data_IF_189498462512
#
_entry.id   IF_189498462512
#
_cell.length_a   1.000
_cell.length_b   1.000
_cell.length_c   1.000
_cell.angle_alpha   90.00
_cell.angle_beta   90.00
_cell.angle_gamma   90.00
#
_symmetry.space_group_name_H-M   'P 1'
#
loop_
_entity.id
_entity.type
_entity.pdbx_description
1 polymer ?
#
# COMPACT_ATOMS: atom_id res chain seq x y z
N UNK A 1 -8.77 22.58 -28.71
CA UNK A 1 -10.59 21.12 -28.18
C UNK A 1 -10.62 21.72 -26.94
N UNK A 2 -12.44 21.87 -26.77
CA UNK A 2 -12.82 21.64 -25.75
C UNK A 2 -12.88 20.60 -24.82
N UNK A 3 -12.80 21.13 -23.18
CA UNK A 3 -12.72 19.58 -22.36
C UNK A 3 -14.41 18.88 -22.65
N UNK A 4 -14.63 18.06 -22.49
CA UNK A 4 -16.04 17.35 -22.41
C UNK A 4 -17.31 18.05 -21.33
N UNK A 5 -16.53 18.44 -20.63
CA UNK A 5 -16.71 19.33 -19.31
C UNK A 5 -17.09 20.52 -19.84
N UNK A 6 -16.35 21.53 -20.55
CA UNK A 6 -16.63 22.90 -21.16
C UNK A 6 -17.78 22.62 -22.28
N UNK A 7 -17.62 21.80 -22.70
CA UNK A 7 -18.91 21.57 -24.14
C UNK A 7 -20.16 21.06 -23.43
N UNK A 8 -20.21 20.39 -22.48
CA UNK A 8 -21.45 20.43 -21.80
C UNK A 8 -21.74 21.14 -21.13
N UNK A 9 -21.22 22.25 -20.08
CA UNK A 9 -21.56 23.73 -19.87
C UNK A 9 -22.04 24.87 -20.66
N UNK A 10 -21.32 24.56 -21.93
CA UNK A 10 -22.08 25.61 -22.79
C UNK A 10 -23.33 24.89 -23.32
N UNK A 11 -23.43 23.48 -23.59
CA UNK A 11 -24.98 23.41 -24.12
C UNK A 11 -25.84 23.18 -22.96
N UNK A 12 -25.73 23.09 -21.40
CA UNK A 12 -26.55 23.76 -20.55
C UNK A 12 -27.04 25.15 -20.74
N UNK A 13 -26.05 25.78 -20.64
CA UNK A 13 -26.19 27.46 -20.40
C UNK A 13 -27.23 27.61 -21.50
N UNK A 14 -26.37 27.27 -22.51
CA UNK A 14 -26.97 27.99 -23.80
C UNK A 14 -28.86 27.51 -24.18
N UNK A 15 -28.96 26.50 -24.05
CA UNK A 15 -30.65 25.88 -23.60
C UNK A 15 -30.97 26.68 -22.80
N UNK A 16 -30.12 26.62 -21.78
CA UNK A 16 -30.75 27.70 -20.50
C UNK A 16 -31.36 29.27 -21.30
N UNK A 17 -30.29 30.06 -21.98
CA UNK A 17 -30.46 30.85 -22.66
C UNK A 17 -31.74 30.87 -23.54
N UNK A 18 -32.02 29.50 -24.36
CA UNK A 18 -32.82 29.20 -25.57
C UNK A 18 -34.30 29.58 -24.57
N UNK A 19 -34.47 29.07 -23.27
CA UNK A 19 -35.67 28.89 -22.91
C UNK A 19 -36.39 30.07 -22.13
N UNK A 20 -35.52 31.40 -21.95
CA UNK A 20 -35.28 32.57 -20.92
C UNK A 20 -35.81 33.33 -22.63
N UNK A 21 -35.19 33.31 -23.24
CA UNK A 21 -35.22 33.62 -24.48
C UNK A 21 -37.00 33.60 -25.50
N UNK A 22 -37.36 32.62 -25.07
CA UNK A 22 -38.73 32.01 -25.94
C UNK A 22 -38.41 31.73 -27.15
N UNK A 23 -36.81 31.02 -27.16
CA UNK A 23 -36.77 30.40 -28.66
C UNK A 23 -36.96 29.05 -29.27
N UNK A 24 -38.11 28.11 -28.33
CA UNK A 24 -38.26 27.28 -28.22
C UNK A 24 -40.08 27.11 -28.10
N UNK A 25 -40.55 25.97 -29.38
CA UNK A 25 -41.74 25.83 -29.86
C UNK A 25 -42.76 25.25 -28.14
N UNK A 26 -41.99 24.05 -27.77
CA UNK A 26 -42.64 23.41 -27.27
C UNK A 26 -41.23 22.97 -25.62
N UNK A 27 -41.77 24.37 -24.68
CA UNK A 27 -40.87 24.52 -23.39
C UNK A 27 -40.85 23.53 -22.43
N UNK A 28 -41.51 22.98 -22.98
CA UNK A 28 -42.03 21.63 -21.47
C UNK A 28 -41.23 20.51 -21.75
N UNK A 29 -41.72 20.28 -22.72
CA UNK A 29 -40.92 19.34 -23.30
C UNK A 29 -39.18 19.42 -23.59
N UNK A 30 -38.85 20.16 -24.07
CA UNK A 30 -36.57 20.79 -23.88
C UNK A 30 -36.81 21.00 -22.27
N UNK A 31 -37.66 21.69 -21.58
CA UNK A 31 -37.36 21.68 -20.03
C UNK A 31 -36.75 20.47 -19.61
N UNK A 32 -37.66 19.42 -19.87
CA UNK A 32 -37.37 18.11 -19.46
C UNK A 32 -36.22 17.61 -19.92
N UNK A 33 -35.90 17.62 -21.00
CA UNK A 33 -34.57 17.27 -21.79
C UNK A 33 -33.39 17.89 -21.16
N UNK A 34 -33.36 18.96 -21.07
CA UNK A 34 -32.14 19.88 -20.44
C UNK A 34 -32.15 19.41 -18.79
N UNK A 35 -32.87 19.12 -17.84
CA UNK A 35 -33.01 18.67 -16.71
C UNK A 35 -32.22 17.73 -16.58
N UNK A 36 -32.73 16.53 -18.14
CA UNK A 36 -32.48 14.63 -17.68
C UNK A 36 -31.36 15.02 -18.19
N UNK A 37 -30.65 15.77 -18.97
CA UNK A 37 -29.31 15.87 -19.70
C UNK A 37 -28.34 16.48 -18.61
N UNK A 38 -28.55 17.40 -18.02
CA UNK A 38 -27.78 17.92 -16.72
C UNK A 38 -27.43 16.83 -15.07
N UNK A 39 -28.91 15.85 -15.20
CA UNK A 39 -28.59 15.11 -13.83
C UNK A 39 -27.98 14.08 -14.21
N UNK A 40 -28.12 13.55 -15.52
CA UNK A 40 -27.17 12.23 -16.11
C UNK A 40 -25.45 12.97 -16.58
N UNK A 41 -25.39 14.13 -16.70
CA UNK A 41 -23.88 14.83 -16.32
C UNK A 41 -23.46 14.33 -15.33
N UNK A 42 -23.98 14.94 -14.10
CA UNK A 42 -24.04 14.92 -12.62
C UNK A 42 -24.03 13.67 -12.00
N UNK A 43 -24.79 12.92 -12.88
CA UNK A 43 -24.30 11.26 -11.83
C UNK A 43 -22.98 11.06 -12.97
N UNK A 44 -22.37 11.31 -14.23
CA UNK A 44 -21.03 10.61 -14.73
C UNK A 44 -19.72 11.85 -14.48
N UNK A 45 -20.14 12.48 -13.66
CA UNK A 45 -19.27 13.02 -12.40
C UNK A 45 -18.96 12.75 -11.59
N UNK A 46 -19.77 13.25 -10.62
CA UNK A 46 -20.06 11.90 -9.58
C UNK A 46 -19.53 10.72 -9.52
N UNK A 47 -19.47 9.56 -10.44
CA UNK A 47 -19.24 8.29 -11.14
C UNK A 47 -17.24 8.54 -11.16
N UNK A 48 -16.75 9.24 -11.77
CA UNK A 48 -15.27 9.61 -12.30
C UNK A 48 -14.62 9.84 -11.09
N UNK A 49 -15.36 11.07 -10.29
CA UNK A 49 -14.54 11.45 -9.08
C UNK A 49 -14.88 10.28 -7.68
N UNK A 50 -15.62 9.56 -7.91
CA UNK A 50 -15.60 8.34 -6.91
C UNK A 50 -14.21 7.32 -7.20
N UNK A 51 -14.41 7.10 -8.70
CA UNK A 51 -13.54 6.77 -9.60
C UNK A 51 -12.07 6.72 -9.20
N UNK A 52 -12.01 8.28 -8.98
CA UNK A 52 -10.56 8.88 -8.88
C UNK A 52 -10.12 8.55 -7.31
N UNK A 53 -11.31 8.84 -6.44
CA UNK A 53 -11.01 8.60 -4.88
C UNK A 53 -10.34 7.22 -4.57
N UNK A 54 -11.41 6.51 -5.02
CA UNK A 54 -11.00 4.99 -4.88
C UNK A 54 -8.99 4.64 -5.47
N UNK A 55 -8.82 4.95 -7.00
CA UNK A 55 -7.87 4.89 -7.10
C UNK A 55 -6.55 5.52 -6.39
N UNK A 56 -7.12 6.61 -6.28
CA UNK A 56 -6.02 7.48 -5.15
C UNK A 56 -5.52 6.96 -3.88
N UNK A 57 -6.71 6.63 -3.19
CA UNK A 57 -6.80 5.99 -2.04
C UNK A 57 -5.81 4.18 -2.06
N UNK A 58 -5.87 3.46 -3.43
CA UNK A 58 -5.20 2.34 -3.55
C UNK A 58 -3.90 2.09 -4.08
N UNK A 59 -3.02 3.40 -4.62
CA UNK A 59 -2.42 3.84 -4.82
C UNK A 59 -1.01 4.11 -3.65
N UNK A 60 -1.96 5.02 -2.70
CA UNK A 60 -1.25 5.01 -1.39
C UNK A 60 -1.18 3.95 -0.55
N UNK A 61 -2.12 2.98 -0.38
CA UNK A 61 -2.06 1.54 0.23
C UNK A 61 -0.60 0.75 -0.66
N UNK A 62 -0.42 0.66 -2.19
CA UNK A 62 0.33 0.25 -2.68
C UNK A 62 1.46 0.78 -2.22
N UNK A 63 1.96 1.55 -2.10
CA UNK A 63 2.72 2.63 -1.98
C UNK A 63 3.27 2.38 -0.51
N UNK A 64 2.49 2.41 0.06
CA UNK A 64 2.73 1.98 1.76
C UNK A 64 3.06 0.75 2.20
N UNK A 65 2.67 -0.14 1.22
CA UNK A 65 3.17 -1.46 1.56
C UNK A 65 4.61 -1.51 0.73
N UNK A 66 4.59 -1.21 -0.74
CA UNK A 66 6.08 -1.00 -0.61
C UNK A 66 7.21 -0.42 -0.06
N UNK A 67 6.80 0.68 0.58
CA UNK A 67 7.84 0.89 1.70
C UNK A 67 7.86 0.08 3.03
N UNK A 68 6.84 -0.65 3.63
CA UNK A 68 6.93 -1.73 4.47
C UNK A 68 7.77 -2.68 4.32
N UNK A 69 7.27 -3.34 2.89
CA UNK A 69 8.11 -4.22 2.14
C UNK A 69 10.02 -3.81 2.10
N UNK A 70 10.58 -2.80 1.72
CA UNK A 70 11.30 -2.35 1.61
C UNK A 70 12.39 -2.20 3.28
N UNK A 71 11.89 -1.57 4.03
CA UNK A 71 11.94 -1.55 5.16
C UNK A 71 12.01 -3.10 5.64
N UNK A 72 11.43 -3.67 5.80
CA UNK A 72 11.24 -5.55 6.43
C UNK A 72 12.43 -6.19 5.60
N UNK A 73 12.67 -5.84 4.31
CA UNK A 73 13.97 -6.72 3.19
C UNK A 73 15.29 -6.69 3.81
N UNK A 74 15.51 -4.99 4.23
CA UNK A 74 16.93 -4.28 4.64
C UNK A 74 16.85 -5.27 5.93
N UNK A 75 16.02 -4.92 6.73
CA UNK A 75 15.88 -5.20 8.04
C UNK A 75 16.41 -6.91 8.06
N UNK A 76 15.78 -8.00 7.12
CA UNK A 76 16.14 -9.45 7.32
C UNK A 76 17.35 -9.78 6.72
N UNK A 77 18.36 -8.98 5.57
CA UNK A 77 19.71 -8.89 5.24
C UNK A 77 20.39 -8.64 6.34
N UNK A 78 19.93 -7.30 7.33
CA UNK A 78 20.86 -6.90 8.21
C UNK A 78 21.22 -8.21 9.09
N UNK A 79 20.08 -8.73 10.08
CA UNK A 79 19.74 -9.76 10.30
C UNK A 79 20.45 -10.78 10.04
N UNK A 80 20.22 -11.60 8.92
CA UNK A 80 21.26 -12.65 8.23
C UNK A 80 23.02 -12.28 8.19
N UNK A 81 23.58 -11.01 7.82
CA UNK A 81 24.23 -10.83 8.08
C UNK A 81 25.73 -10.62 9.43
N UNK A 82 24.39 -10.01 10.71
CA UNK A 82 25.08 -10.50 11.56
C UNK A 82 24.83 -11.57 12.00
N UNK A 83 24.11 -12.18 11.35
CA UNK A 83 24.11 -14.25 12.21
C UNK A 83 25.38 -14.53 11.45
N UNK A 84 25.91 -14.54 10.47
CA UNK A 84 26.72 -14.90 9.84
C UNK A 84 28.15 -14.43 10.26
N UNK A 85 28.18 -13.21 10.37
CA UNK A 85 29.52 -12.45 11.40
C UNK A 85 29.64 -13.10 12.59
N UNK A 86 28.90 -13.94 13.53
CA UNK A 86 28.84 -14.51 14.40
C UNK A 86 29.48 -16.01 14.34
N UNK A 87 28.83 -16.49 13.52
CA UNK A 87 29.64 -18.15 12.79
C UNK A 87 30.59 -18.23 12.85
N UNK A 88 31.29 -17.06 11.80
CA UNK A 88 32.70 -17.25 11.53
C UNK A 88 33.70 -17.38 12.63
N UNK A 89 33.67 -17.47 13.61
CA UNK A 89 34.39 -18.25 14.54
C UNK A 89 35.76 -17.27 15.21
N UNK A 90 35.51 -15.78 14.49
CA UNK A 90 36.35 -15.08 15.15
C UNK A 90 36.13 -14.51 16.25
N UNK A 91 37.29 -14.48 17.00
CA UNK A 91 36.87 -14.30 18.94
C UNK A 91 36.27 -12.42 18.90
N UNK A 92 35.21 -12.85 19.24
CA UNK A 92 34.45 -11.26 19.51
C UNK A 92 34.75 -11.24 20.66
N UNK A 93 35.04 -9.52 21.18
CA UNK A 93 34.89 -9.34 22.60
C UNK A 93 34.15 -9.50 23.27
N UNK A 94 34.02 -9.63 24.47
CA UNK A 94 33.14 -9.78 25.82
C UNK A 94 31.99 -8.78 25.67
N UNK A 95 32.48 -7.66 26.08
CA UNK A 95 31.91 -6.36 25.99
C UNK A 95 30.74 -5.75 24.19
N UNK A 96 31.72 -6.73 22.87
CA UNK A 96 30.64 -6.73 22.01
C UNK A 96 29.23 -7.46 21.85
N UNK A 97 29.93 -8.82 22.61
CA UNK A 97 29.18 -9.78 22.33
C UNK A 97 27.85 -9.39 23.64
N UNK A 98 28.07 -8.87 24.98
CA UNK A 98 27.17 -8.25 25.62
C UNK A 98 26.06 -7.23 24.63
N UNK A 99 26.60 -6.30 24.01
CA UNK A 99 26.01 -5.38 22.93
C UNK A 99 25.08 -5.94 22.35
N UNK A 100 25.49 -6.93 21.84
CA UNK A 100 25.02 -7.70 20.03
C UNK A 100 23.45 -8.54 21.16
N UNK A 101 24.12 -9.42 22.07
CA UNK A 101 22.85 -9.25 22.65
C UNK A 101 21.92 -8.84 23.31
N UNK A 102 22.64 -7.56 23.91
CA UNK A 102 20.97 -6.40 24.02
C UNK A 102 20.94 -5.79 22.93
N UNK A 103 21.10 -5.91 21.86
CA UNK A 103 20.79 -5.45 20.89
C UNK A 103 19.56 -6.49 20.31
N UNK A 104 20.11 -7.87 20.45
CA UNK A 104 18.95 -9.16 20.31
C UNK A 104 17.88 -8.88 21.25
N UNK A 105 17.92 -8.28 22.24
CA UNK A 105 17.14 -7.98 23.30
C UNK A 105 15.37 -8.00 22.91
N UNK A 106 14.59 -8.88 23.13
CA UNK A 106 13.41 -9.06 23.36
C UNK A 106 12.32 -7.62 22.82
N UNK A 107 12.71 -6.46 22.88
CA UNK A 107 12.29 -5.18 22.38
C UNK A 107 12.49 -4.68 21.01
N UNK A 108 13.95 -5.17 20.45
CA UNK A 108 14.19 -5.03 19.23
C UNK A 108 13.28 -6.27 18.24
N UNK A 109 13.06 -7.05 18.64
CA UNK A 109 12.69 -8.23 18.20
C UNK A 109 11.23 -8.00 17.94
N UNK A 110 10.72 -7.95 18.92
CA UNK A 110 9.36 -7.35 19.06
C UNK A 110 8.51 -6.57 18.30
N UNK A 111 9.46 -5.19 18.44
CA UNK A 111 9.72 -4.25 17.19
C UNK A 111 9.37 -4.71 15.82
N UNK A 112 10.65 -5.15 15.57
CA UNK A 112 10.68 -6.12 13.76
C UNK A 112 9.91 -7.34 14.03
N UNK A 113 8.99 -7.95 14.48
CA UNK A 113 7.63 -8.51 14.71
C UNK A 113 6.07 -8.16 14.37
N UNK A 114 6.57 -6.71 14.51
CA UNK A 114 4.98 -5.81 14.71
C UNK A 114 5.22 -5.42 13.23
N UNK A 115 6.42 -5.00 12.68
CA UNK A 115 6.71 -4.17 11.51
C UNK A 115 6.62 -5.52 10.10
N UNK A 116 6.60 -7.12 10.67
CA UNK A 116 6.44 -8.18 9.70
C UNK A 116 4.82 -8.26 9.64
N UNK A 117 4.46 -8.29 10.79
CA UNK A 117 2.61 -8.26 11.04
C UNK A 117 1.94 -7.28 9.99
N UNK A 118 2.15 -6.17 10.23
CA UNK A 118 1.82 -4.82 9.57
C UNK A 118 1.93 -5.08 8.01
N UNK A 119 3.22 -5.41 7.45
CA UNK A 119 3.72 -5.39 6.17
C UNK A 119 2.66 -6.75 5.69
N UNK A 120 2.48 -7.73 6.75
CA UNK A 120 1.80 -8.93 5.88
C UNK A 120 0.64 -8.51 5.74
N UNK A 121 -0.21 -8.04 6.65
CA UNK A 121 -1.62 -7.57 6.75
C UNK A 121 -1.98 -6.67 5.57
N UNK A 122 -0.95 -5.66 5.29
CA UNK A 122 -1.18 -4.74 4.58
C UNK A 122 -0.79 -5.27 2.70
N UNK A 123 -0.49 -6.39 2.75
CA UNK A 123 -0.38 -7.47 1.34
C UNK A 123 -1.50 -7.88 1.54
N UNK A 124 -1.67 -8.36 2.48
CA UNK A 124 -3.15 -9.04 2.46
C UNK A 124 -4.40 -8.10 2.17
N UNK A 125 -4.89 -7.41 2.91
CA UNK A 125 -5.57 -5.76 2.37
C UNK A 125 -5.47 -5.79 1.00
N UNK A 126 -4.23 -5.28 0.27
CA UNK A 126 -4.65 -4.91 -1.23
C UNK A 126 -4.66 -6.53 -2.01
N UNK A 127 -4.91 -7.46 -1.79
CA UNK A 127 -5.50 -8.68 -2.66
C UNK A 127 -6.64 -8.93 -2.76
N UNK A 128 -7.49 -8.04 -1.67
CA UNK A 128 -8.71 -8.13 -2.27
C UNK A 128 -8.98 -6.88 -3.02
N UNK A 129 -8.31 -6.35 -3.44
CA UNK A 129 -8.22 -5.56 -4.58
C UNK A 129 -7.30 -5.17 -5.62
N UNK A 130 -6.60 -5.94 -5.73
CA UNK A 130 -5.79 -6.61 -6.79
C UNK A 130 -6.41 -7.53 -7.93
N UNK A 131 -5.67 -6.93 -9.28
CA UNK A 131 -6.36 -7.74 -10.59
C UNK A 131 -5.26 -8.64 -10.74
N UNK A 132 -5.68 -9.81 -11.35
CA UNK A 132 -5.18 -11.65 -11.06
C UNK A 132 -4.20 -11.50 -11.26
N UNK A 133 -3.39 -10.53 -11.97
CA UNK A 133 -2.02 -10.50 -12.47
C UNK A 133 -0.97 -9.91 -10.75
N UNK A 134 -1.57 -9.30 -10.37
CA UNK A 134 -1.17 -8.36 -8.97
C UNK A 134 -1.12 -9.43 -7.93
N UNK A 135 -2.21 -9.69 -7.99
CA UNK A 135 -2.84 -10.82 -6.83
C UNK A 135 -2.15 -11.98 -6.93
N UNK A 136 -1.45 -12.52 -8.05
CA UNK A 136 -0.42 -14.27 -8.20
C UNK A 136 0.66 -13.80 -7.48
N UNK A 137 1.27 -11.85 -8.37
CA UNK A 137 2.77 -11.55 -7.69
C UNK A 137 2.68 -11.03 -6.47
N UNK A 138 1.70 -11.07 -5.48
CA UNK A 138 1.84 -10.44 -4.43
C UNK A 138 1.48 -11.68 -3.79
N UNK A 139 0.92 -12.58 -4.04
CA UNK A 139 0.83 -13.79 -3.27
C UNK A 139 2.54 -14.18 -3.08
N UNK A 140 3.19 -14.38 -4.27
CA UNK A 140 4.66 -14.63 -3.83
C UNK A 140 5.41 -13.65 -3.68
N UNK A 141 5.43 -12.26 -3.30
CA UNK A 141 6.05 -11.96 -2.83
C UNK A 141 5.70 -12.39 -1.04
N UNK A 142 4.73 -12.43 -0.92
CA UNK A 142 4.28 -12.52 0.88
C UNK A 142 4.62 -13.79 1.30
N UNK A 143 4.29 -14.66 0.14
CA UNK A 143 5.30 -16.25 0.88
C UNK A 143 6.73 -16.25 0.90
N UNK A 144 7.66 -15.42 0.03
CA UNK A 144 8.99 -15.12 0.15
C UNK A 144 9.41 -14.74 1.18
N UNK A 145 8.36 -13.59 1.83
CA UNK A 145 8.77 -12.56 2.69
C UNK A 145 8.30 -13.47 4.04
N UNK A 146 7.56 -14.48 4.16
CA UNK A 146 6.98 -15.23 5.48
C UNK A 146 8.34 -16.67 5.49
N UNK A 147 8.22 -16.97 4.51
CA UNK A 147 9.97 -17.64 4.55
C UNK A 147 11.32 -17.13 5.12
N UNK A 148 11.59 -15.85 3.98
CA UNK A 148 12.77 -15.38 5.23
C UNK A 148 12.56 -14.52 6.40
N UNK A 149 11.42 -14.06 6.93
CA UNK A 149 11.00 -14.64 8.63
C UNK A 149 11.57 -15.22 9.08
N UNK A 150 10.45 -16.73 8.62
CA UNK A 150 10.56 -17.58 9.80
C UNK A 150 12.37 -17.99 9.79
N UNK A 151 13.35 -17.72 8.51
CA UNK A 151 14.43 -18.35 8.41
C UNK A 151 15.18 -17.29 9.33
N UNK A 152 14.91 -15.90 9.44
CA UNK A 152 15.60 -15.23 10.19
C UNK A 152 15.38 -15.34 11.66
N UNK A 153 14.22 -15.31 12.63
CA UNK A 153 13.90 -15.68 13.44
C UNK A 153 14.65 -17.23 13.79
N UNK A 154 14.05 -18.30 13.41
CA UNK A 154 15.38 -19.45 13.61
C UNK A 154 16.81 -18.96 13.72
N UNK A 155 17.15 -18.18 13.01
CA UNK A 155 18.75 -17.72 13.01
C UNK A 155 18.96 -17.74 14.00
N UNK A 156 18.49 -16.30 14.34
CA UNK A 156 18.66 -15.40 15.56
C UNK A 156 18.04 -15.97 17.49
N UNK A 157 17.14 -17.15 17.22
CA UNK A 157 16.81 -17.89 18.24
C UNK A 157 18.27 -18.79 18.46
N UNK A 158 18.87 -19.23 17.75
CA UNK A 158 20.20 -20.12 17.63
C UNK A 158 21.41 -19.30 18.36
N UNK A 159 21.48 -18.04 17.73
CA UNK A 159 22.76 -17.25 17.99
C UNK A 159 22.02 -16.97 19.43
N UNK A 160 20.99 -16.41 19.86
CA UNK A 160 20.94 -16.01 21.09
C UNK A 160 21.25 -17.12 22.20
N UNK A 161 20.62 -18.44 21.99
CA UNK A 161 21.35 -19.26 22.85
C UNK A 161 22.86 -19.51 23.04
N UNK A 162 23.52 -19.74 21.44
CA UNK A 162 24.84 -19.75 21.81
C UNK A 162 26.16 -18.61 22.02
N UNK A 163 25.20 -17.05 22.55
CA UNK A 163 25.55 -16.13 23.09
C UNK A 163 25.35 -16.24 24.45
N UNK A 164 23.90 -16.68 24.79
CA UNK A 164 23.80 -16.82 26.42
C UNK A 164 25.07 -18.04 27.00
N UNK A 165 25.18 -19.22 26.27
CA UNK A 165 26.39 -20.12 26.23
C UNK A 165 27.65 -19.30 26.66
N UNK A 166 28.38 -18.44 25.50
CA UNK A 166 29.60 -18.12 25.79
C UNK A 166 29.89 -17.26 26.39
N UNK A 167 28.56 -16.51 27.25
CA UNK A 167 28.89 -15.66 28.27
C UNK A 167 28.29 -15.76 29.68
N UNK A 168 28.05 -17.52 29.95
CA UNK A 168 28.28 -18.47 31.21
C UNK A 168 29.70 -18.11 31.33
#
# INVERSE_FOLDING_TARGET
MFSRQQILHSIISDGQRMLEQGQVDDRDEFKLKLALLSNQWQGVVRRAQQRRGIIDSLLRQWQRYREMVEKLRKWLVEASHQAETLQAGAPVPLQQARVMLDALREKVLLRQQGSYILTVEAGRQLLLSADTRAEAALQEELLDIQERWRHANIRLEEQKKELAVLLR
#
